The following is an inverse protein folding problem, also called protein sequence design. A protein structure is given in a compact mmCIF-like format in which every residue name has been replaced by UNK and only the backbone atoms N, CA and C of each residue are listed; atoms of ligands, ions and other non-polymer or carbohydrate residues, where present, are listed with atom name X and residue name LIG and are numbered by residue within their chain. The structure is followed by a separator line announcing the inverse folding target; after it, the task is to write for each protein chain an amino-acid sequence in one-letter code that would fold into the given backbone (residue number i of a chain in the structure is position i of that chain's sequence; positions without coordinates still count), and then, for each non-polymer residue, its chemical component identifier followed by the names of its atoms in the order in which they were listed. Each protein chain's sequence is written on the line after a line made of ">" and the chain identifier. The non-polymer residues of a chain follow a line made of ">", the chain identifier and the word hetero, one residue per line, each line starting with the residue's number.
data_IF_885519123495
#
_entry.id   IF_885519123495
#
_cell.length_a   1.000
_cell.length_b   1.000
_cell.length_c   1.000
_cell.angle_alpha   90.00
_cell.angle_beta   90.00
_cell.angle_gamma   90.00
#
_symmetry.space_group_name_H-M   'P 1'
#
loop_
_entity.id
_entity.type
_entity.pdbx_description
1 polymer ?
#
# COMPACT_ATOMS: atom_id res chain seq x y z
N UNK A 1 51.79 14.60 25.38
CA UNK A 1 50.64 15.12 25.67
C UNK A 1 49.23 14.92 24.99
N UNK A 2 48.33 14.14 25.02
CA UNK A 2 47.32 14.20 24.04
C UNK A 2 46.74 14.90 23.54
N UNK A 3 46.49 14.88 22.22
CA UNK A 3 45.53 15.76 21.66
C UNK A 3 44.15 15.09 21.00
N UNK A 4 42.84 16.16 21.08
CA UNK A 4 41.70 16.12 20.76
C UNK A 4 41.40 15.74 19.33
N UNK A 5 41.11 14.84 18.63
CA UNK A 5 40.28 15.19 17.38
C UNK A 5 38.84 14.60 17.12
N UNK A 6 38.47 14.74 16.02
CA UNK A 6 36.76 14.24 15.20
C UNK A 6 37.10 13.46 14.50
N UNK A 7 36.00 12.17 15.00
CA UNK A 7 36.19 10.90 13.79
C UNK A 7 35.01 10.98 12.86
N UNK A 8 34.78 10.67 11.57
CA UNK A 8 34.00 10.69 10.91
C UNK A 8 32.69 9.05 10.71
N UNK A 9 31.41 9.40 11.40
CA UNK A 9 30.64 7.97 11.73
C UNK A 9 30.64 6.93 10.69
N UNK A 10 30.72 7.49 9.69
CA UNK A 10 30.66 6.86 8.33
C UNK A 10 31.87 5.75 7.75
N UNK A 11 32.99 6.69 7.73
CA UNK A 11 34.47 5.86 6.90
C UNK A 11 35.75 6.22 7.78
N UNK A 12 35.28 6.40 9.55
CA UNK A 12 36.56 6.54 10.84
C UNK A 12 37.74 7.20 9.61
N UNK A 13 37.38 7.83 8.78
CA UNK A 13 38.90 9.19 8.62
C UNK A 13 38.62 9.89 10.28
N UNK A 14 40.00 10.63 10.42
CA UNK A 14 40.44 11.57 11.82
C UNK A 14 40.01 12.54 11.33
N UNK A 15 39.43 14.01 11.85
CA UNK A 15 40.08 14.98 11.19
C UNK A 15 40.47 15.69 12.62
N UNK A 16 40.66 17.20 12.52
CA UNK A 16 41.30 18.37 12.94
C UNK A 16 40.53 19.06 13.69
N UNK A 17 39.04 19.18 13.21
CA UNK A 17 37.72 19.91 13.23
C UNK A 17 36.63 19.06 13.37
N UNK A 18 35.72 19.74 14.06
CA UNK A 18 34.44 19.18 14.21
C UNK A 18 33.76 18.98 12.80
N UNK A 19 33.80 20.17 12.20
CA UNK A 19 32.83 20.61 10.77
C UNK A 19 33.68 19.64 9.61
N UNK A 20 35.48 19.55 9.81
CA UNK A 20 35.61 18.88 8.99
C UNK A 20 35.06 17.07 9.13
N UNK A 21 35.05 16.63 10.16
CA UNK A 21 34.36 15.39 10.38
C UNK A 21 32.97 15.53 9.84
N UNK A 22 32.07 16.17 10.49
CA UNK A 22 30.87 16.66 9.75
C UNK A 22 30.26 16.59 8.23
N UNK A 23 31.60 17.57 7.44
CA UNK A 23 31.37 17.49 6.17
C UNK A 23 31.72 16.11 5.42
N UNK A 24 32.61 14.97 6.48
CA UNK A 24 33.12 13.84 5.85
C UNK A 24 31.78 12.54 5.66
N UNK A 25 31.37 12.76 4.36
CA UNK A 25 30.92 11.54 3.79
C UNK A 25 29.50 11.78 4.49
N UNK A 26 29.52 13.38 4.00
CA UNK A 26 27.51 13.61 4.24
C UNK A 26 26.68 12.95 3.52
N UNK A 27 25.76 12.35 4.27
CA UNK A 27 24.90 11.37 2.74
C UNK A 27 24.28 11.86 2.17
N UNK A 28 24.17 11.38 0.72
CA UNK A 28 24.60 12.12 -0.33
C UNK A 28 22.43 12.48 0.12
N UNK A 29 22.02 13.66 -0.36
CA UNK A 29 20.74 13.85 -0.67
C UNK A 29 20.34 13.42 -1.29
N UNK A 30 19.18 12.60 -1.85
CA UNK A 30 18.44 11.93 -3.10
C UNK A 30 16.93 12.71 -3.45
N UNK A 31 16.95 12.97 -4.46
CA UNK A 31 15.50 13.76 -4.65
C UNK A 31 14.68 12.32 -4.91
N UNK A 32 13.17 12.25 -3.87
CA UNK A 32 12.24 11.04 -3.94
C UNK A 32 10.91 11.56 -4.54
N UNK A 33 10.10 10.43 -5.15
CA UNK A 33 8.72 10.79 -4.97
C UNK A 33 8.21 9.77 -4.38
N UNK A 34 7.03 10.46 -3.29
CA UNK A 34 6.17 9.71 -2.69
C UNK A 34 4.76 9.60 -2.91
N UNK A 35 4.58 8.15 -2.72
CA UNK A 35 2.86 7.55 -2.71
C UNK A 35 2.24 8.45 -2.05
N UNK A 36 1.15 9.39 -2.51
CA UNK A 36 -0.06 10.22 -1.65
C UNK A 36 -0.95 8.93 -1.05
N UNK A 37 -1.03 7.56 -1.48
CA UNK A 37 -1.41 6.74 -0.98
C UNK A 37 -0.79 5.76 0.21
N UNK A 38 0.34 5.32 -0.34
CA UNK A 38 1.28 4.92 0.69
C UNK A 38 2.18 5.21 1.51
N UNK A 39 2.47 6.12 1.29
CA UNK A 39 3.46 7.48 1.94
C UNK A 39 4.97 6.59 1.39
N UNK A 40 4.61 4.79 -0.25
CA UNK A 40 6.42 4.69 -0.62
C UNK A 40 7.13 5.81 -0.76
N UNK A 41 8.39 5.28 -0.78
CA UNK A 41 9.35 6.60 -1.69
C UNK A 41 10.07 5.42 -3.16
N UNK A 42 9.48 6.27 -4.09
CA UNK A 42 10.22 6.16 -5.46
C UNK A 42 11.44 6.69 -5.75
N UNK A 43 12.38 6.68 -6.95
CA UNK A 43 13.69 7.02 -7.21
C UNK A 43 13.31 7.76 -8.30
N UNK A 44 11.96 7.60 -9.18
CA UNK A 44 11.35 7.67 -10.48
C UNK A 44 10.19 8.41 -9.89
N UNK A 45 9.76 9.68 -11.01
CA UNK A 45 8.34 9.75 -11.01
C UNK A 45 7.22 9.14 -11.35
N UNK A 46 7.43 8.57 -12.55
CA UNK A 46 6.61 7.37 -13.19
C UNK A 46 6.50 6.02 -12.35
N UNK A 47 7.38 6.15 -11.80
CA UNK A 47 7.37 4.75 -10.61
C UNK A 47 6.12 4.60 -9.38
N UNK A 48 6.65 6.47 -8.69
CA UNK A 48 5.69 6.81 -8.13
C UNK A 48 4.15 6.92 -8.33
N UNK A 49 4.13 7.57 -9.60
CA UNK A 49 2.66 7.19 -10.42
C UNK A 49 2.41 6.01 -10.47
N UNK A 50 2.77 4.78 -11.07
CA UNK A 50 2.27 3.65 -11.18
C UNK A 50 2.28 2.91 -10.35
N UNK A 51 2.97 3.67 -8.88
CA UNK A 51 2.69 2.94 -7.63
C UNK A 51 1.20 3.23 -6.79
N UNK A 52 1.13 4.99 -7.09
CA UNK A 52 -0.29 5.71 -6.31
C UNK A 52 -1.87 4.74 -7.60
N UNK A 53 -1.35 4.86 -8.25
CA UNK A 53 -2.42 3.90 -9.87
C UNK A 53 -2.44 2.82 -9.21
N UNK A 54 -1.57 1.86 -9.34
CA UNK A 54 -1.97 0.38 -8.67
C UNK A 54 -2.41 0.39 -7.16
N UNK A 55 -2.42 1.12 -6.52
CA UNK A 55 -2.68 1.27 -5.01
C UNK A 55 -4.03 1.95 -4.89
N UNK A 56 -4.14 2.64 -6.06
CA UNK A 56 -5.80 3.32 -5.89
C UNK A 56 -6.79 2.66 -6.56
N UNK A 57 -6.02 1.34 -7.52
CA UNK A 57 -6.76 0.08 -8.00
C UNK A 57 -6.53 -0.85 -6.82
N UNK A 58 -6.00 -0.78 -5.93
CA UNK A 58 -5.40 -1.82 -4.77
C UNK A 58 -6.90 -1.22 -3.73
N UNK A 59 -6.82 -0.43 -3.17
CA UNK A 59 -7.73 0.44 -2.72
C UNK A 59 -9.18 0.52 -2.90
N UNK A 60 -9.21 0.48 -4.77
CA UNK A 60 -10.32 0.28 -5.55
C UNK A 60 -10.88 -0.84 -6.04
N UNK A 61 -10.91 -1.55 -4.61
CA UNK A 61 -13.05 -2.21 -4.74
C UNK A 61 -13.35 -1.27 -5.67
N UNK A 62 -13.84 -0.91 -7.01
CA UNK A 62 -15.21 -0.35 -7.46
C UNK A 62 -15.52 -0.57 -6.80
N UNK A 63 -16.35 0.86 -6.51
CA UNK A 63 -17.36 1.09 -5.32
C UNK A 63 -18.61 0.11 -6.41
N UNK A 64 -18.89 -1.26 -5.90
CA UNK A 64 -19.61 -1.94 -6.47
C UNK A 64 -21.49 -1.37 -6.78
N UNK A 65 -22.03 -0.83 -7.24
CA UNK A 65 -23.13 -0.66 -7.14
C UNK A 65 -24.34 -1.42 -7.46
N UNK A 66 -25.04 -1.81 -6.48
CA UNK A 66 -25.77 -3.32 -6.29
C UNK A 66 -27.20 -2.62 -7.42
N UNK A 67 -27.71 -3.37 -8.48
CA UNK A 67 -28.76 -2.94 -9.12
C UNK A 67 -29.96 -3.17 -8.60
N UNK A 68 -30.11 -4.04 -7.74
CA UNK A 68 -31.54 -3.83 -6.47
C UNK A 68 -31.74 -2.91 -5.69
N UNK A 69 -30.40 -2.41 -4.98
CA UNK A 69 -30.81 -0.73 -4.10
C UNK A 69 -29.98 -0.14 -4.46
N UNK A 70 -29.45 0.30 -5.20
CA UNK A 70 -28.74 0.86 -6.12
C UNK A 70 -27.73 1.81 -5.34
N UNK A 71 -27.37 1.58 -4.11
CA UNK A 71 -26.08 1.85 -3.39
C UNK A 71 -24.94 1.45 -3.58
N UNK A 72 -24.18 2.08 -3.98
CA UNK A 72 -22.45 1.83 -3.92
C UNK A 72 -21.79 1.61 -2.63
N UNK A 73 -21.23 0.31 -3.10
CA UNK A 73 -21.11 -0.85 -2.19
C UNK A 73 -19.23 -0.80 -1.79
N UNK A 74 -18.68 -0.33 -0.63
CA UNK A 74 -17.37 -0.07 -0.21
C UNK A 74 -17.00 -1.56 0.65
N UNK A 75 -17.33 -2.71 0.60
CA UNK A 75 -17.06 -3.86 1.38
C UNK A 75 -16.99 -4.88 0.30
N UNK A 76 -15.80 -5.66 -0.30
CA UNK A 76 -15.42 -6.56 -0.34
C UNK A 76 -16.07 -7.68 -0.67
N UNK A 77 -16.80 -8.15 0.54
CA UNK A 77 -17.75 -8.96 0.78
C UNK A 77 -19.42 -8.44 -0.43
N UNK A 78 -19.94 -7.20 -0.28
CA UNK A 78 -21.06 -6.86 -1.08
C UNK A 78 -20.56 -6.41 -2.56
N UNK A 79 -19.69 -6.50 -2.99
CA UNK A 79 -18.66 -6.47 -4.48
C UNK A 79 -18.87 -8.18 -4.89
N UNK A 80 -18.34 -9.08 -4.32
CA UNK A 80 -18.79 -10.23 -4.58
C UNK A 80 -20.09 -10.86 -4.59
N UNK A 81 -20.87 -10.82 -3.63
CA UNK A 81 -22.21 -10.81 -3.71
C UNK A 81 -23.15 -10.18 -4.89
N UNK A 82 -22.44 -9.30 -5.41
CA UNK A 82 -23.16 -8.13 -6.79
C UNK A 82 -22.84 -9.25 -7.96
N UNK A 83 -21.39 -9.38 -7.85
CA UNK A 83 -20.21 -10.69 -8.83
C UNK A 83 -21.73 -11.68 -9.29
N UNK A 84 -21.60 -12.42 -8.34
CA UNK A 84 -22.20 -13.87 -8.54
C UNK A 84 -23.71 -13.65 -8.56
N UNK A 85 -24.35 -12.91 -7.60
CA UNK A 85 -25.57 -12.99 -7.66
C UNK A 85 -26.31 -12.25 -8.22
N UNK A 86 -25.96 -10.62 -8.73
CA UNK A 86 -26.47 -9.66 -9.15
C UNK A 86 -27.12 -9.08 -7.90
N UNK A 87 -26.82 -9.20 -6.92
CA UNK A 87 -27.60 -8.38 -5.54
C UNK A 87 -26.19 -8.50 -4.36
N UNK A 88 -26.66 -7.50 -3.34
CA UNK A 88 -25.85 -7.46 -2.06
C UNK A 88 -26.67 -8.67 -0.77
N UNK A 89 -26.43 -8.87 -0.22
CA UNK A 89 -26.97 -9.51 1.12
C UNK A 89 -28.15 -8.34 2.50
N UNK A 90 -28.12 -7.27 2.04
CA UNK A 90 -28.70 -6.05 2.92
C UNK A 90 -30.08 -6.09 1.70
N UNK A 91 -30.07 -6.20 0.65
CA UNK A 91 -31.24 -6.04 -0.36
C UNK A 91 -32.16 -7.36 -0.37
N UNK A 92 -31.15 -8.47 -0.44
CA UNK A 92 -31.88 -9.71 -0.31
C UNK A 92 -30.40 -10.64 0.02
N UNK A 93 -31.36 -11.62 0.77
CA UNK A 93 -30.05 -12.03 1.74
C UNK A 93 -30.14 -13.91 1.53
N UNK A 94 -31.28 -14.16 0.52
CA UNK A 94 -31.69 -15.20 -0.13
C UNK A 94 -30.70 -15.67 -1.24
N UNK A 95 -29.82 -16.42 -1.22
CA UNK A 95 -28.43 -17.04 -2.45
C UNK A 95 -29.38 -18.21 -3.02
N UNK A 96 -28.56 -18.72 -3.97
CA UNK A 96 -28.86 -20.31 -4.32
C UNK A 96 -27.62 -21.20 -3.50
N UNK A 97 -27.65 -22.03 -3.69
CA UNK A 97 -27.16 -23.05 -2.54
C UNK A 97 -25.37 -23.13 -3.35
N UNK A 98 -25.31 -22.74 -4.52
CA UNK A 98 -24.38 -22.68 -5.21
C UNK A 98 -23.62 -21.34 -5.54
N UNK A 99 -24.28 -20.37 -5.74
CA UNK A 99 -24.15 -18.80 -4.67
C UNK A 99 -23.23 -18.76 -3.73
N UNK A 100 -23.97 -19.40 -2.58
CA UNK A 100 -23.51 -19.52 -1.19
C UNK A 100 -22.22 -19.78 -1.35
N UNK A 101 -21.84 -21.21 -1.78
CA UNK A 101 -20.36 -21.81 -2.14
C UNK A 101 -19.49 -20.90 -2.64
N UNK A 102 -19.80 -20.42 -4.13
CA UNK A 102 -19.28 -19.88 -4.93
C UNK A 102 -18.53 -18.39 -4.20
N UNK A 103 -19.59 -17.62 -3.48
CA UNK A 103 -19.18 -16.18 -2.54
C UNK A 103 -18.44 -16.48 -1.56
N UNK A 104 -18.62 -17.80 -0.63
CA UNK A 104 -17.71 -18.00 0.23
C UNK A 104 -16.42 -18.29 -0.09
N UNK A 105 -16.04 -18.73 -0.96
CA UNK A 105 -14.76 -19.32 -1.85
C UNK A 105 -13.71 -18.16 -2.15
N UNK A 106 -14.56 -16.94 -3.15
CA UNK A 106 -14.45 -15.67 -3.41
C UNK A 106 -13.74 -14.55 -2.28
N UNK A 107 -14.66 -14.43 -1.31
CA UNK A 107 -14.51 -13.99 0.16
C UNK A 107 -12.95 -14.28 1.43
N UNK A 108 -12.93 -15.37 1.05
CA UNK A 108 -11.71 -16.25 1.42
C UNK A 108 -10.59 -16.11 0.90
N UNK A 109 -10.50 -16.10 -0.90
CA UNK A 109 -9.41 -15.44 -1.26
C UNK A 109 -9.43 -13.96 -1.17
N UNK A 110 -10.14 -13.44 -1.88
CA UNK A 110 -9.85 -11.93 -1.49
C UNK A 110 -9.31 -11.37 -0.04
N UNK A 111 -9.69 -12.09 1.51
CA UNK A 111 -9.05 -11.88 2.63
C UNK A 111 -7.43 -12.15 2.21
N UNK A 112 -7.43 -13.79 2.42
CA UNK A 112 -5.97 -14.09 2.16
C UNK A 112 -5.32 -13.03 1.38
N UNK A 113 -5.42 -12.48 -0.14
CA UNK A 113 -4.65 -11.84 -0.45
C UNK A 113 -4.51 -10.45 0.40
N UNK A 114 -5.50 -10.31 1.04
CA UNK A 114 -5.08 -8.61 1.61
C UNK A 114 -4.48 -8.82 2.48
N UNK A 115 -4.40 -10.07 3.24
CA UNK A 115 -3.08 -10.40 4.42
C UNK A 115 -1.90 -10.22 4.23
N UNK A 116 -1.78 -11.28 2.54
CA UNK A 116 -0.52 -11.36 2.21
C UNK A 116 0.43 -10.09 1.73
N UNK A 117 -0.82 -8.91 1.28
CA UNK A 117 -0.62 -7.73 1.07
C UNK A 117 -0.08 -6.70 2.07
N UNK A 118 0.00 -7.10 2.99
CA UNK A 118 -0.32 -6.37 4.50
C UNK A 118 1.51 -6.97 5.35
N UNK A 119 1.90 -7.86 4.86
CA UNK A 119 3.32 -8.32 5.43
C UNK A 119 4.55 -7.62 4.10
#
# INVERSE_FOLDING_TARGET
>A
MPKQAYECGSCNDVHNTHYAAEQCCQPEVSEVWLCDTCEEAHDEKDDAEKCCVGKVKARGIETVRCPACFRDQELAQHAIEIEVAGHCSECNPHYSVDDTFKIGDLVDQQIAENLEHSL
#
